data_IF_910707662246
#
_entry.id   IF_910707662246
#
_cell.length_a   1.000
_cell.length_b   1.000
_cell.length_c   1.000
_cell.angle_alpha   90.00
_cell.angle_beta   90.00
_cell.angle_gamma   90.00
#
_symmetry.space_group_name_H-M   'P 1'
#
loop_
_entity.id
_entity.type
_entity.pdbx_description
1 polymer ?
#
# COMPACT_ATOMS: atom_id res chain seq x y z
N UNK A 1 -8.96 -11.76 -0.30
CA UNK A 1 -9.29 -12.93 -1.66
C UNK A 1 -8.39 -14.62 -0.94
N UNK A 2 -7.91 -14.57 -0.05
CA UNK A 2 -7.36 -15.96 0.72
C UNK A 2 -8.26 -16.44 2.13
N UNK A 3 -9.07 -16.08 2.81
CA UNK A 3 -9.68 -15.94 3.49
C UNK A 3 -11.45 -17.15 3.15
N UNK A 4 -11.70 -16.19 2.11
CA UNK A 4 -12.73 -17.12 1.41
C UNK A 4 -12.64 -18.34 0.18
N UNK A 5 -11.46 -18.53 0.11
CA UNK A 5 -11.51 -19.61 -1.02
C UNK A 5 -11.67 -20.64 -0.54
N UNK A 6 -12.37 -21.84 -1.41
CA UNK A 6 -13.52 -22.61 -1.13
C UNK A 6 -11.79 -24.07 -1.28
N UNK A 7 -10.77 -23.50 -1.91
CA UNK A 7 -9.69 -24.43 -2.32
C UNK A 7 -8.33 -23.71 -2.39
N UNK A 8 -7.07 -24.74 -1.84
CA UNK A 8 -6.40 -23.84 -1.95
C UNK A 8 -5.49 -23.77 -3.37
N UNK A 9 -6.05 -24.48 -4.05
CA UNK A 9 -5.86 -24.09 -5.33
C UNK A 9 -6.32 -22.75 -6.29
N UNK A 10 -7.42 -22.75 -5.96
CA UNK A 10 -8.28 -21.58 -5.99
C UNK A 10 -7.68 -19.84 -5.42
N UNK A 11 -7.03 -20.35 -4.10
CA UNK A 11 -6.33 -19.45 -3.84
C UNK A 11 -5.04 -18.69 -3.71
N UNK A 12 -4.37 -20.13 -4.86
CA UNK A 12 -3.16 -20.09 -5.53
C UNK A 12 -3.13 -19.18 -6.76
N UNK A 13 -4.14 -20.04 -7.68
CA UNK A 13 -4.48 -19.15 -8.90
C UNK A 13 -4.87 -17.25 -8.79
N UNK A 14 -5.92 -17.34 -7.93
CA UNK A 14 -6.29 -16.42 -7.95
C UNK A 14 -5.16 -15.35 -7.81
N UNK A 15 -4.61 -15.66 -6.81
CA UNK A 15 -3.26 -14.91 -6.39
C UNK A 15 -2.28 -14.41 -7.24
N UNK A 16 -1.67 -15.58 -7.99
CA UNK A 16 -1.18 -15.91 -9.36
C UNK A 16 -1.55 -14.78 -10.44
N UNK A 17 -3.08 -15.04 -10.96
CA UNK A 17 -3.50 -13.91 -11.72
C UNK A 17 -3.46 -12.68 -11.43
N UNK A 18 -4.01 -12.83 -10.09
CA UNK A 18 -4.36 -10.96 -9.33
C UNK A 18 -2.87 -10.39 -9.76
N UNK A 19 -1.78 -11.34 -8.99
CA UNK A 19 -0.47 -10.61 -9.26
C UNK A 19 0.51 -10.25 -10.45
N UNK A 20 0.23 -11.55 -11.61
CA UNK A 20 0.40 -11.22 -12.82
C UNK A 20 -0.50 -9.70 -13.15
N UNK A 21 -1.61 -9.59 -13.44
CA UNK A 21 -2.40 -9.00 -13.83
C UNK A 21 -1.71 -7.69 -13.54
N UNK A 22 -1.62 -7.29 -12.40
CA UNK A 22 -0.69 -6.50 -12.07
C UNK A 22 0.25 -6.15 -11.80
N UNK A 23 1.03 -6.85 -12.16
CA UNK A 23 2.68 -6.79 -12.54
C UNK A 23 2.43 -6.05 -14.59
N UNK A 24 1.51 -6.66 -15.09
CA UNK A 24 1.35 -6.24 -16.43
C UNK A 24 0.76 -4.98 -16.50
N UNK A 25 -0.11 -4.52 -15.56
CA UNK A 25 0.13 -2.96 -15.83
C UNK A 25 0.64 -2.45 -14.86
N UNK A 26 1.37 -2.44 -14.23
CA UNK A 26 2.43 -2.18 -14.15
C UNK A 26 3.95 -1.60 -14.76
N UNK A 27 4.04 -2.75 -15.54
CA UNK A 27 5.29 -2.62 -16.54
C UNK A 27 4.56 -1.86 -17.96
N UNK A 28 3.08 -1.83 -17.87
CA UNK A 28 2.49 -1.13 -19.10
C UNK A 28 2.82 0.33 -18.89
N UNK A 29 2.69 0.82 -17.07
CA UNK A 29 2.58 2.49 -17.25
C UNK A 29 3.90 2.30 -17.17
N UNK A 30 4.95 1.65 -16.22
CA UNK A 30 6.26 2.28 -16.83
C UNK A 30 7.16 2.25 -17.95
N UNK A 31 6.43 1.56 -18.95
CA UNK A 31 6.85 1.76 -20.52
C UNK A 31 6.27 3.02 -20.50
N UNK A 32 4.89 3.51 -20.60
CA UNK A 32 4.27 5.03 -20.71
C UNK A 32 5.07 6.24 -19.90
N UNK A 33 5.41 5.74 -18.89
CA UNK A 33 6.50 6.97 -18.32
C UNK A 33 7.47 7.09 -18.97
N UNK A 34 8.72 6.10 -19.38
CA UNK A 34 9.85 6.34 -20.08
C UNK A 34 9.80 6.68 -21.09
N UNK A 35 8.30 6.93 -22.10
CA UNK A 35 8.02 7.67 -23.28
C UNK A 35 8.36 8.89 -23.27
N UNK A 36 7.89 9.69 -22.18
CA UNK A 36 7.54 11.09 -21.35
C UNK A 36 8.42 11.25 -20.73
N UNK A 37 9.93 10.72 -20.37
CA UNK A 37 10.67 11.45 -19.00
C UNK A 37 10.89 11.96 -19.15
N UNK A 38 11.41 12.79 -20.01
CA UNK A 38 11.63 14.08 -20.01
C UNK A 38 10.95 15.52 -19.40
N UNK A 39 9.30 14.91 -19.72
CA UNK A 39 8.54 15.84 -19.22
C UNK A 39 8.22 15.38 -18.10
N UNK A 40 8.00 14.21 -17.85
CA UNK A 40 7.48 13.52 -16.70
C UNK A 40 7.93 14.07 -15.12
N UNK A 41 9.55 13.91 -15.05
CA UNK A 41 10.11 14.34 -14.00
C UNK A 41 9.95 15.76 -13.33
N UNK A 42 9.11 16.44 -14.13
CA UNK A 42 8.84 17.50 -13.48
C UNK A 42 7.63 17.58 -12.57
N UNK A 43 6.83 16.78 -13.42
CA UNK A 43 5.63 16.47 -11.95
C UNK A 43 5.71 15.76 -10.95
N UNK A 44 5.15 16.42 -9.63
CA UNK A 44 5.19 14.82 -8.48
C UNK A 44 4.22 13.67 -8.87
N UNK A 45 3.22 13.48 -9.82
CA UNK A 45 1.92 12.68 -10.14
C UNK A 45 2.41 12.37 -11.39
N UNK A 46 3.50 12.11 -12.02
CA UNK A 46 3.56 11.91 -13.69
C UNK A 46 2.51 10.82 -14.22
N UNK A 47 1.92 10.17 -13.86
CA UNK A 47 0.73 9.42 -14.28
C UNK A 47 -0.79 10.39 -14.46
N UNK A 48 -0.77 11.03 -13.54
CA UNK A 48 -1.81 12.18 -13.60
C UNK A 48 -1.66 13.41 -15.01
N UNK A 49 -0.26 13.41 -15.03
CA UNK A 49 0.27 14.20 -16.76
C UNK A 49 0.00 13.55 -17.97
N UNK A 50 0.03 12.04 -17.82
CA UNK A 50 -0.23 11.15 -18.78
C UNK A 50 -1.15 11.47 -19.26
N UNK A 51 -2.24 11.25 -18.10
CA UNK A 51 -3.70 11.12 -18.36
C UNK A 51 -4.40 12.52 -19.36
N UNK A 52 -3.25 13.44 -18.82
CA UNK A 52 -4.18 14.76 -19.73
C UNK A 52 -3.65 15.06 -21.06
N UNK A 53 -2.35 14.42 -21.15
CA UNK A 53 -1.80 14.40 -22.66
C UNK A 53 -2.70 13.44 -23.52
N UNK A 54 -3.34 12.55 -22.90
CA UNK A 54 -4.70 12.27 -23.63
C UNK A 54 -5.84 12.98 -23.96
N UNK A 55 -6.35 13.40 -22.67
CA UNK A 55 -7.61 14.66 -23.08
C UNK A 55 -7.44 14.97 -21.61
N UNK A 56 -7.64 16.38 -21.79
CA UNK A 56 -8.26 17.24 -20.40
C UNK A 56 -9.71 16.45 -19.84
N UNK A 57 -10.48 15.77 -20.29
CA UNK A 57 -11.40 14.56 -19.56
C UNK A 57 -10.97 13.91 -18.58
N UNK A 58 -10.29 12.98 -19.95
CA UNK A 58 -9.47 11.73 -18.75
C UNK A 58 -8.26 12.30 -18.14
N UNK A 59 -8.07 13.26 -17.84
CA UNK A 59 -7.19 14.03 -16.99
C UNK A 59 -8.00 14.49 -15.32
N UNK A 60 -9.25 14.86 -15.77
CA UNK A 60 -10.13 15.35 -14.79
C UNK A 60 -10.69 14.36 -13.98
N UNK A 61 -11.14 12.80 -15.11
CA UNK A 61 -11.77 11.84 -14.09
C UNK A 61 -10.53 11.04 -13.24
N UNK A 62 -9.13 10.69 -14.36
CA UNK A 62 -8.13 10.37 -13.62
C UNK A 62 -8.00 11.27 -12.05
N UNK A 63 -8.31 12.57 -12.11
CA UNK A 63 -8.03 13.20 -10.86
C UNK A 63 -8.61 13.05 -9.61
N UNK A 64 -10.43 12.68 -10.00
CA UNK A 64 -11.13 12.46 -9.62
C UNK A 64 -10.97 10.67 -8.77
N UNK A 65 -10.71 9.89 -9.92
CA UNK A 65 -10.46 8.59 -9.08
C UNK A 65 -9.25 8.14 -8.33
N UNK A 66 -8.02 9.18 -8.78
CA UNK A 66 -7.07 9.14 -7.35
C UNK A 66 -7.44 9.63 -6.53
N UNK A 67 -8.15 10.73 -5.94
CA UNK A 67 -8.65 11.06 -4.80
C UNK A 67 -9.49 10.29 -4.15
N UNK A 68 -10.41 9.35 -5.09
CA UNK A 68 -11.33 8.31 -4.23
C UNK A 68 -10.34 7.43 -3.83
N UNK A 69 -9.57 7.00 -4.49
CA UNK A 69 -8.08 5.73 -3.67
C UNK A 69 -7.77 5.87 -2.76
N UNK A 70 -6.85 7.64 -3.05
CA UNK A 70 -6.36 7.96 -2.24
C UNK A 70 -7.33 7.71 -0.57
N UNK A 71 -8.47 8.04 -0.30
CA UNK A 71 -9.66 8.36 0.36
C UNK A 71 -9.58 6.99 1.04
N UNK A 72 -10.64 6.14 0.05
CA UNK A 72 -10.57 4.42 0.25
C UNK A 72 -9.32 3.99 1.04
N UNK A 73 -8.06 4.16 0.86
CA UNK A 73 -6.56 3.80 1.30
C UNK A 73 -6.49 4.28 2.84
N UNK A 74 -6.10 5.79 2.64
CA UNK A 74 -6.39 6.39 3.98
C UNK A 74 -6.89 6.23 5.47
N UNK A 75 -8.67 5.89 5.18
CA UNK A 75 -9.39 5.83 6.16
C UNK A 75 -8.85 4.80 6.57
N UNK A 76 -9.06 3.57 5.92
CA UNK A 76 -8.41 2.03 6.72
C UNK A 76 -7.92 2.17 7.23
N UNK A 77 -6.24 2.45 6.69
CA UNK A 77 -5.20 2.95 7.89
C UNK A 77 -5.63 3.28 8.75
N UNK A 78 -5.88 4.53 9.04
CA UNK A 78 -5.88 5.05 10.39
C UNK A 78 -7.20 4.17 11.21
N UNK A 79 -8.18 3.86 10.96
CA UNK A 79 -8.85 3.06 11.85
C UNK A 79 -7.96 1.88 12.24
N UNK A 80 -6.83 0.99 11.27
CA UNK A 80 -5.93 -0.33 12.09
C UNK A 80 -4.99 0.29 12.65
N UNK A 81 -4.41 1.29 12.79
CA UNK A 81 -3.54 2.23 13.44
C UNK A 81 -4.28 2.13 15.05
N UNK A 82 -5.46 2.86 14.93
CA UNK A 82 -5.86 3.65 15.96
C UNK A 82 -6.06 2.07 16.95
N UNK A 83 -6.82 1.46 16.17
CA UNK A 83 -7.49 0.10 16.57
C UNK A 83 -6.10 -0.98 17.36
N UNK A 84 -5.12 -0.55 17.16
CA UNK A 84 -3.61 -1.48 17.50
C UNK A 84 -3.22 -0.69 19.02
N UNK A 85 -3.51 0.47 19.39
CA UNK A 85 -3.31 1.15 20.10
C UNK A 85 -4.76 1.06 21.70
N UNK A 86 -5.59 1.21 21.13
CA UNK A 86 -6.84 1.70 21.81
C UNK A 86 -8.24 1.10 21.28
N UNK A 87 -8.93 0.25 22.06
CA UNK A 87 -9.58 -0.64 21.12
C UNK A 87 -11.13 0.42 21.25
N UNK A 88 -12.02 0.26 20.54
CA UNK A 88 -12.76 1.49 20.72
C UNK A 88 -14.17 1.09 21.71
N UNK A 89 -14.32 -0.13 22.16
CA UNK A 89 -14.99 -0.72 22.87
C UNK A 89 -14.71 -0.40 24.09
N UNK A 90 -13.45 -0.30 24.39
CA UNK A 90 -12.89 0.01 26.06
C UNK A 90 -12.92 1.34 26.21
N UNK A 91 -12.32 2.03 25.59
CA UNK A 91 -12.26 3.51 25.64
C UNK A 91 -12.59 4.67 24.64
N UNK A 92 -13.98 4.82 24.38
CA UNK A 92 -14.25 5.73 23.15
C UNK A 92 -13.86 6.91 22.83
N UNK A 93 -13.75 7.73 24.27
CA UNK A 93 -13.04 8.96 24.21
C UNK A 93 -11.43 9.25 23.68
N UNK A 94 -10.82 8.08 24.27
CA UNK A 94 -9.56 7.65 23.92
C UNK A 94 -9.43 7.75 22.26
N UNK A 95 -10.11 6.93 21.94
CA UNK A 95 -10.27 6.21 20.47
C UNK A 95 -10.39 7.65 19.66
N UNK A 96 -11.72 8.33 19.79
CA UNK A 96 -11.85 9.19 19.10
C UNK A 96 -10.76 10.56 19.06
N UNK A 97 -9.86 10.63 20.20
CA UNK A 97 -8.60 11.63 20.53
C UNK A 97 -7.51 10.84 19.54
N UNK A 98 -7.39 9.77 19.90
CA UNK A 98 -6.54 9.10 18.81
C UNK A 98 -6.32 9.49 17.26
N UNK A 99 -7.84 9.13 16.75
CA UNK A 99 -8.28 9.53 15.23
C UNK A 99 -7.90 11.20 15.11
N UNK A 100 -8.58 11.61 16.12
CA UNK A 100 -8.43 12.97 15.65
C UNK A 100 -6.64 13.38 15.74
N UNK A 101 -5.84 13.09 16.45
CA UNK A 101 -4.49 13.10 16.34
C UNK A 101 -3.63 12.62 14.96
N UNK A 102 -4.05 11.45 14.97
CA UNK A 102 -3.99 10.82 13.72
C UNK A 102 -4.28 11.87 11.85
N UNK A 103 -5.10 11.88 12.32
CA UNK A 103 -5.80 12.71 11.09
C UNK A 103 -4.93 14.13 11.18
N UNK A 104 -4.94 14.65 12.26
CA UNK A 104 -4.15 16.05 12.36
C UNK A 104 -2.28 15.75 12.33
N UNK A 105 -1.82 14.98 12.52
CA UNK A 105 -0.97 14.46 12.00
C UNK A 105 -0.60 14.67 10.36
N UNK A 106 -1.25 13.08 9.76
CA UNK A 106 -1.31 12.89 8.40
C UNK A 106 -1.63 14.86 7.62
N UNK A 107 -2.77 15.50 8.17
CA UNK A 107 -3.36 16.78 7.78
C UNK A 107 -1.83 17.94 7.71
N UNK A 108 -1.08 18.20 8.50
CA UNK A 108 0.25 18.74 8.65
C UNK A 108 1.28 17.53 7.98
N UNK A 109 1.50 16.81 7.47
CA UNK A 109 2.16 15.89 6.65
C UNK A 109 1.85 16.01 5.13
N UNK A 110 0.87 16.44 4.88
CA UNK A 110 0.20 16.13 3.52
C UNK A 110 0.50 17.48 2.96
N UNK A 111 1.12 18.90 3.60
CA UNK A 111 1.71 20.01 3.34
C UNK A 111 2.54 19.69 2.47
N UNK A 112 3.35 19.24 2.86
CA UNK A 112 4.63 17.98 1.83
C UNK A 112 5.02 18.11 0.91
N UNK A 113 5.61 18.30 -0.27
CA UNK A 113 5.72 18.06 -1.52
C UNK A 113 5.59 16.68 -1.68
N UNK A 114 5.03 16.14 -3.05
CA UNK A 114 4.90 14.60 -2.49
C UNK A 114 5.57 13.94 -2.74
N UNK A 115 6.69 14.26 -4.10
CA UNK A 115 8.23 13.87 -4.30
C UNK A 115 8.61 13.65 -2.73
N UNK A 116 8.72 14.49 -1.74
CA UNK A 116 9.85 14.39 -0.74
C UNK A 116 9.29 13.41 0.11
N UNK A 117 7.80 13.05 0.28
CA UNK A 117 6.68 12.04 1.03
C UNK A 117 7.29 10.93 0.43
N UNK A 118 6.81 10.50 -1.35
CA UNK A 118 7.25 9.58 -1.63
C UNK A 118 8.98 8.90 -1.29
N UNK A 119 9.79 9.91 -1.87
CA UNK A 119 11.15 9.61 -1.36
C UNK A 119 11.72 9.35 0.22
N UNK A 120 10.70 9.60 0.98
CA UNK A 120 10.95 9.68 2.14
C UNK A 120 10.70 7.83 2.76
N UNK A 121 9.05 8.01 2.55
CA UNK A 121 8.07 6.82 2.82
C UNK A 121 8.56 5.21 2.86
N UNK A 122 8.85 5.57 1.17
CA UNK A 122 8.60 4.30 0.00
C UNK A 122 10.50 3.53 0.60
N UNK A 123 11.46 4.05 0.21
CA UNK A 123 12.12 3.26 1.41
C UNK A 123 12.37 3.00 2.39
N UNK A 124 12.08 4.00 3.45
CA UNK A 124 11.67 3.70 5.06
C UNK A 124 10.47 2.71 4.77
N UNK A 125 9.43 2.13 4.55
CA UNK A 125 8.70 1.03 4.28
C UNK A 125 9.38 -0.43 3.62
N UNK A 126 9.89 0.53 2.70
CA UNK A 126 10.73 -1.18 1.75
C UNK A 126 11.95 -1.57 2.82
N UNK A 127 12.66 -0.96 3.41
CA UNK A 127 13.83 -1.70 4.09
C UNK A 127 13.04 -2.22 5.39
N UNK A 128 11.90 -1.71 6.12
CA UNK A 128 11.34 -2.56 6.83
C UNK A 128 10.16 -3.92 6.63
N UNK A 129 10.16 -3.62 5.85
CA UNK A 129 9.31 -4.70 4.43
C UNK A 129 10.78 -5.80 4.71
N UNK A 130 11.58 -5.15 3.98
CA UNK A 130 12.55 -6.37 3.68
C UNK A 130 12.94 -7.09 5.07
N UNK A 131 13.61 -6.11 6.02
CA UNK A 131 13.60 -7.06 7.05
C UNK A 131 12.73 -8.01 7.81
N UNK A 132 11.70 -7.63 7.88
CA UNK A 132 10.13 -8.51 8.20
C UNK A 132 10.46 -9.86 7.44
N UNK A 133 10.44 -9.66 5.91
CA UNK A 133 10.48 -10.67 5.18
C UNK A 133 11.74 -12.17 5.82
N UNK A 134 12.96 -11.09 5.56
CA UNK A 134 14.37 -12.19 6.06
C UNK A 134 13.76 -12.75 7.51
N UNK A 135 13.15 -12.04 8.76
CA UNK A 135 12.18 -12.57 9.72
C UNK A 135 11.79 -13.82 9.70
N UNK A 136 10.57 -13.32 8.91
CA UNK A 136 9.57 -14.22 8.80
C UNK A 136 9.96 -15.54 8.17
N UNK A 137 10.86 -15.38 6.95
CA UNK A 137 11.98 -17.24 6.20
C UNK A 137 12.46 -17.39 7.34
N UNK A 138 13.03 -16.93 8.36
CA UNK A 138 13.93 -17.20 9.34
C UNK A 138 13.43 -18.12 10.38
N UNK A 139 12.08 -17.40 10.33
CA UNK A 139 11.22 -18.49 11.46
C UNK A 139 10.49 -19.43 10.61
N UNK A 140 10.47 -19.24 9.28
CA UNK A 140 9.62 -20.41 9.30
C UNK A 140 10.56 -21.44 8.57
N UNK A 141 11.49 -21.34 8.82
CA UNK A 141 12.72 -22.52 8.52
C UNK A 141 12.90 -23.00 9.76
N UNK A 142 13.15 -22.02 10.95
CA UNK A 142 13.19 -22.83 12.18
C UNK A 142 11.98 -23.53 12.70
N UNK A 143 10.61 -22.98 12.27
CA UNK A 143 9.48 -24.03 12.89
C UNK A 143 9.33 -25.45 11.87
N UNK A 144 9.97 -25.13 10.57
CA UNK A 144 9.86 -26.35 9.60
C UNK A 144 11.44 -27.19 10.60
N UNK A 145 11.88 -26.83 11.01
CA UNK A 145 13.19 -28.11 11.45
C UNK A 145 12.39 -28.36 12.82
N UNK A 146 12.60 -27.31 13.62
CA UNK A 146 11.67 -27.71 14.93
C UNK A 146 10.68 -29.01 14.83
N UNK A 147 9.22 -28.73 13.89
CA UNK A 147 8.72 -29.70 13.60
C UNK A 147 9.47 -31.21 13.39
N UNK A 148 10.41 -31.08 12.34
CA UNK A 148 11.28 -32.36 11.94
C UNK A 148 11.85 -32.84 13.04
N UNK A 149 12.06 -32.27 13.88
CA UNK A 149 12.97 -32.84 15.21
C UNK A 149 11.81 -33.14 16.10
N UNK A 150 10.86 -32.92 16.04
CA UNK A 150 10.04 -33.74 16.91
C UNK A 150 9.55 -32.26 18.76
N UNK A 151 10.29 -31.83 18.39
CA UNK A 151 10.27 -30.70 19.40
C UNK A 151 8.92 -30.16 20.00
N UNK A 152 7.82 -29.87 19.12
CA UNK A 152 6.97 -29.05 18.93
C UNK A 152 5.70 -30.27 19.49
N UNK A 153 4.99 -30.62 20.28
CA UNK A 153 3.50 -30.74 19.89
C UNK A 153 2.64 -30.18 19.80
#
# INVERSE_FOLDING_TARGET
>A
MGTGARSRKEAVLGGALGGAALGVCALLLNLALLSVFGEAVQYEVPVLFLAQQISPVVGLLFAVILLAEIYNTAVPMVWTVANQFVDEKQDKRKYQFLIALLCAVIFMGGQLPFGMLVNLIYPFVGYFGALFIVVVIVQMIRWRIDRARGITR
#
